data_IF_898227373850
#
_entry.id   IF_898227373850
#
_cell.length_a   1.000
_cell.length_b   1.000
_cell.length_c   1.000
_cell.angle_alpha   90.00
_cell.angle_beta   90.00
_cell.angle_gamma   90.00
#
_symmetry.space_group_name_H-M   'P 1'
#
loop_
_entity.id
_entity.type
_entity.pdbx_description
1 polymer ?
#
# COMPACT_ATOMS: atom_id res chain seq x y z
N UNK A 1 5.36 13.13 15.16
CA UNK A 1 4.68 14.07 13.95
C UNK A 1 4.56 12.95 12.99
N UNK A 2 2.90 12.33 13.89
CA UNK A 2 1.93 11.24 13.07
C UNK A 2 1.65 11.89 11.41
N UNK A 3 2.04 10.90 11.00
CA UNK A 3 1.92 10.99 9.29
C UNK A 3 0.26 10.77 9.40
N UNK A 4 -0.19 12.12 8.73
CA UNK A 4 -1.79 11.86 9.03
C UNK A 4 -2.60 11.48 7.67
N UNK A 5 -2.54 10.36 7.25
CA UNK A 5 -2.52 9.50 5.75
C UNK A 5 -3.45 8.44 6.77
N UNK A 6 -4.72 8.69 5.78
CA UNK A 6 -5.46 7.19 6.09
C UNK A 6 -5.10 5.91 5.74
N UNK A 7 -3.99 5.30 6.63
CA UNK A 7 -3.38 4.48 6.18
C UNK A 7 -4.90 3.28 6.49
N UNK A 8 -4.83 2.14 5.55
CA UNK A 8 -5.56 1.06 5.82
C UNK A 8 -5.74 -0.26 5.36
N UNK A 9 -5.27 -1.28 6.73
CA UNK A 9 -4.96 -2.44 6.20
C UNK A 9 -5.16 -3.55 4.77
N UNK A 10 -4.50 -4.18 3.96
CA UNK A 10 -5.11 -4.73 3.23
C UNK A 10 -6.19 -6.12 3.49
N UNK A 11 -7.26 -6.33 3.22
CA UNK A 11 -8.30 -7.42 3.46
C UNK A 11 -7.57 -8.86 3.26
N UNK A 12 -6.62 -8.35 2.03
CA UNK A 12 -5.87 -9.50 1.93
C UNK A 12 -4.97 -10.52 3.08
N UNK A 13 -4.86 -9.78 4.34
CA UNK A 13 -3.57 -9.71 4.87
C UNK A 13 -4.08 -10.63 6.86
N UNK A 14 -5.53 -10.96 6.06
CA UNK A 14 -6.67 -11.84 7.69
C UNK A 14 -6.36 -13.34 7.80
N UNK A 15 -5.44 -13.91 7.12
CA UNK A 15 -4.82 -15.09 7.08
C UNK A 15 -4.05 -15.23 8.14
N UNK A 16 -3.95 -16.91 8.06
CA UNK A 16 -3.13 -17.28 9.05
C UNK A 16 -1.29 -17.29 9.07
N UNK A 17 -0.25 -16.64 8.08
CA UNK A 17 0.50 -16.09 7.23
C UNK A 17 0.30 -14.09 6.89
N UNK A 18 0.90 -13.81 8.24
CA UNK A 18 0.70 -12.81 8.22
C UNK A 18 1.62 -11.25 7.13
N UNK A 19 1.42 -12.04 5.72
CA UNK A 19 1.86 -10.56 5.29
C UNK A 19 1.31 -9.38 5.15
N UNK A 20 1.35 -8.24 6.31
CA UNK A 20 0.67 -7.89 6.59
C UNK A 20 1.11 -6.14 5.27
N UNK A 21 0.28 -5.57 4.72
CA UNK A 21 0.68 -4.47 3.97
C UNK A 21 -0.66 -3.39 4.16
N UNK A 22 0.39 -2.17 4.38
CA UNK A 22 -0.94 -0.88 5.06
C UNK A 22 -0.63 -0.13 3.71
N UNK A 23 -1.81 0.68 2.89
CA UNK A 23 -1.79 1.42 2.36
C UNK A 23 -2.30 2.63 2.33
N UNK A 24 -1.62 3.90 1.73
CA UNK A 24 -2.60 5.33 2.66
C UNK A 24 -2.73 5.99 1.05
N UNK A 25 -4.17 5.99 0.31
CA UNK A 25 -4.22 6.77 -0.56
C UNK A 25 -4.44 7.88 -0.70
N UNK A 26 -3.75 9.11 -0.97
CA UNK A 26 -4.10 10.89 -0.93
C UNK A 26 -3.69 11.15 -2.02
N UNK A 27 -4.40 12.26 -2.20
CA UNK A 27 -4.51 12.76 -3.65
C UNK A 27 -3.73 13.19 -4.23
N UNK A 28 -2.11 13.12 -3.65
CA UNK A 28 -0.54 13.46 -4.35
C UNK A 28 0.17 12.43 -4.69
N UNK A 29 -0.47 11.17 -3.44
CA UNK A 29 0.57 9.79 -3.17
C UNK A 29 -0.25 9.01 -2.73
N UNK A 30 0.48 8.22 -3.23
CA UNK A 30 0.33 6.23 -2.88
C UNK A 30 1.26 5.38 -1.73
N UNK A 31 1.34 5.65 -0.45
CA UNK A 31 2.16 5.32 0.42
C UNK A 31 1.72 3.66 0.47
N UNK A 32 2.83 2.97 0.87
CA UNK A 32 2.74 1.61 0.51
C UNK A 32 3.90 1.39 1.78
N UNK A 33 3.33 0.14 2.90
CA UNK A 33 4.33 -0.14 4.16
C UNK A 33 3.87 -1.46 4.59
N UNK A 34 5.36 -1.97 5.17
CA UNK A 34 4.89 -3.01 5.96
C UNK A 34 4.36 -2.31 7.41
N UNK A 35 3.42 -3.52 7.66
CA UNK A 35 2.65 -3.27 8.90
C UNK A 35 3.22 -3.62 10.17
N UNK A 36 4.19 -4.56 10.24
CA UNK A 36 4.97 -4.99 10.92
C UNK A 36 6.39 -4.30 11.50
N UNK A 37 6.64 -3.38 10.33
CA UNK A 37 8.01 -2.87 10.13
C UNK A 37 7.75 -1.83 9.93
N UNK A 38 6.75 -1.04 10.34
CA UNK A 38 6.72 0.16 10.45
C UNK A 38 7.80 1.51 10.89
N UNK A 39 8.38 1.40 11.58
CA UNK A 39 9.46 2.23 11.30
C UNK A 39 11.26 2.03 9.88
N UNK A 40 10.58 1.03 9.47
CA UNK A 40 11.52 1.00 8.49
C UNK A 40 11.01 1.59 6.99
N UNK A 41 9.80 2.48 7.24
CA UNK A 41 9.34 3.99 6.63
C UNK A 41 8.36 3.12 5.33
N UNK A 42 8.21 3.81 4.64
CA UNK A 42 7.40 3.67 3.54
C UNK A 42 7.98 3.67 1.95
N UNK A 43 6.95 3.40 1.23
CA UNK A 43 7.71 3.27 -0.40
C UNK A 43 6.45 4.37 -0.62
N UNK A 44 6.89 5.52 -1.92
CA UNK A 44 5.60 6.39 -2.24
C UNK A 44 5.81 5.84 -3.63
N UNK A 45 4.33 6.40 -4.52
CA UNK A 45 4.07 6.55 -5.76
C UNK A 45 3.59 7.38 -5.82
N UNK A 46 3.27 8.01 -7.13
CA UNK A 46 2.12 8.93 -8.04
C UNK A 46 0.95 7.92 -7.90
N UNK A 47 0.29 8.71 -8.06
CA UNK A 47 -1.43 8.19 -8.05
C UNK A 47 -1.47 7.25 -9.12
N UNK A 48 -0.95 7.77 -10.55
CA UNK A 48 -0.98 7.42 -11.77
C UNK A 48 -0.13 6.14 -12.09
N UNK A 49 0.81 5.94 -11.27
CA UNK A 49 1.67 4.58 -11.55
C UNK A 49 0.80 3.81 -10.61
N UNK A 50 0.54 3.52 -9.74
CA UNK A 50 -0.01 3.33 -8.92
C UNK A 50 -1.61 2.52 -9.50
N UNK A 51 -2.24 3.27 -10.11
CA UNK A 51 -3.58 2.92 -10.72
C UNK A 51 -2.96 2.31 -12.35
N UNK A 52 -1.79 2.49 -12.87
CA UNK A 52 -1.39 1.36 -13.80
C UNK A 52 -0.91 0.20 -13.51
N UNK A 53 -0.02 0.37 -12.07
CA UNK A 53 -0.13 -1.22 -11.69
C UNK A 53 -0.73 -1.82 -11.32
N UNK A 54 -1.92 -1.66 -10.44
CA UNK A 54 -3.44 -2.24 -10.18
C UNK A 54 -3.83 -2.80 -11.25
N UNK A 55 -4.17 -1.96 -12.62
CA UNK A 55 -4.69 -2.77 -13.61
C UNK A 55 -3.71 -3.71 -14.24
N UNK A 56 -2.32 -3.85 -14.31
CA UNK A 56 -1.51 -4.69 -15.06
C UNK A 56 -1.70 -6.19 -13.90
N UNK A 57 -1.59 -5.70 -12.59
CA UNK A 57 -2.05 -7.19 -12.14
C UNK A 57 -3.56 -7.63 -11.92
N UNK A 58 -4.49 -6.78 -12.46
CA UNK A 58 -5.59 -7.17 -12.48
C UNK A 58 -6.18 -7.99 -13.66
N UNK A 59 -5.24 -7.47 -15.14
CA UNK A 59 -5.14 -8.23 -16.36
C UNK A 59 -3.96 -9.46 -16.46
N UNK A 60 -3.39 -9.40 -15.45
CA UNK A 60 -2.40 -10.62 -15.50
C UNK A 60 -1.44 -10.26 -16.44
N UNK A 61 -0.85 -8.87 -16.53
CA UNK A 61 0.02 -8.52 -16.95
C UNK A 61 1.82 -8.56 -17.05
N UNK A 62 1.89 -9.29 -15.89
CA UNK A 62 2.83 -9.68 -14.69
C UNK A 62 3.09 -10.55 -14.80
#
# INVERSE_FOLDING_TARGET
MADRREWHKSSYSNGNNASCVEVAEEANAVGVRDSQNRELGHICFSPNAWATFLHGLKGSRF
#
